data_IF_414170502461
#
_entry.id   IF_414170502461
#
_cell.length_a   1.000
_cell.length_b   1.000
_cell.length_c   1.000
_cell.angle_alpha   90.00
_cell.angle_beta   90.00
_cell.angle_gamma   90.00
#
_symmetry.space_group_name_H-M   'P 1'
#
loop_
_entity.id
_entity.type
_entity.pdbx_description
1 polymer ?
#
# COMPACT_ATOMS: atom_id res chain seq x y z
N UNK A 1 -6.26 0.17 0.14
CA UNK A 1 -5.58 1.16 0.77
C UNK A 1 -5.92 2.82 0.33
N UNK A 2 -6.52 3.64 1.00
CA UNK A 2 -7.61 5.35 0.19
C UNK A 2 -6.27 6.12 0.41
N UNK A 3 -5.97 6.67 -0.02
CA UNK A 3 -5.36 7.96 0.28
C UNK A 3 -6.06 9.41 0.34
N UNK A 4 -6.30 10.44 1.67
CA UNK A 4 -6.89 11.48 1.50
C UNK A 4 -6.23 12.66 1.96
N UNK A 5 -6.31 13.94 1.14
CA UNK A 5 -5.56 15.32 1.05
C UNK A 5 -6.35 15.64 2.41
N UNK A 6 -6.01 16.00 4.17
CA UNK A 6 -7.02 17.16 4.63
C UNK A 6 -6.56 18.70 4.35
N UNK A 7 -7.62 19.20 4.98
CA UNK A 7 -7.67 20.90 4.82
C UNK A 7 -6.25 21.11 5.16
N UNK A 8 -5.78 20.69 6.15
CA UNK A 8 -4.77 21.47 7.15
C UNK A 8 -3.28 21.16 6.17
N UNK A 9 -3.47 20.46 4.92
CA UNK A 9 -2.09 19.76 4.55
C UNK A 9 -1.66 18.44 4.82
N UNK A 10 -2.02 17.64 5.93
CA UNK A 10 -1.95 16.63 6.26
C UNK A 10 -2.55 15.21 5.26
N UNK A 11 -2.03 13.91 5.33
CA UNK A 11 -2.46 13.23 4.44
C UNK A 11 -2.66 11.58 5.05
N UNK A 12 -4.00 11.32 5.09
CA UNK A 12 -4.59 10.15 5.71
C UNK A 12 -4.60 9.45 4.68
N UNK A 13 -3.81 7.87 5.22
CA UNK A 13 -4.04 6.67 4.84
C UNK A 13 -4.26 5.91 5.30
N UNK A 14 -5.78 4.89 4.99
CA UNK A 14 -6.72 4.24 5.41
C UNK A 14 -6.89 2.83 4.61
N UNK A 15 -7.74 2.33 4.89
CA UNK A 15 -7.98 0.82 4.48
C UNK A 15 -6.65 0.02 3.74
N UNK A 16 -5.85 0.24 4.44
CA UNK A 16 -4.19 -0.33 4.54
C UNK A 16 -4.51 -1.94 4.87
N UNK A 17 -3.75 -2.71 4.09
CA UNK A 17 -4.08 -4.02 4.35
C UNK A 17 -2.25 -4.02 5.48
N UNK A 18 -1.98 -5.47 5.87
CA UNK A 18 -1.03 -5.76 6.78
C UNK A 18 0.37 -5.17 5.74
N UNK A 19 0.20 -5.98 4.82
CA UNK A 19 0.97 -6.22 3.55
C UNK A 19 1.69 -4.90 3.27
N UNK A 20 0.87 -3.89 3.05
CA UNK A 20 1.02 -2.27 2.79
C UNK A 20 1.83 -1.54 3.75
N UNK A 21 1.20 -1.77 5.26
CA UNK A 21 1.50 -1.19 6.05
C UNK A 21 3.27 -1.49 6.43
N UNK A 22 3.27 -3.08 6.76
CA UNK A 22 4.52 -3.86 6.83
C UNK A 22 5.90 -3.10 5.67
N UNK A 23 5.35 -2.99 4.42
CA UNK A 23 6.20 -2.01 3.48
C UNK A 23 6.02 -0.61 3.83
N UNK A 24 5.66 0.18 3.80
CA UNK A 24 5.70 1.35 4.61
C UNK A 24 6.46 1.46 6.08
N UNK A 25 6.33 0.65 6.80
CA UNK A 25 7.47 0.34 7.92
C UNK A 25 9.02 0.03 7.78
N UNK A 26 8.77 -0.45 6.91
CA UNK A 26 10.15 -1.07 5.89
C UNK A 26 10.83 -0.16 5.39
N UNK A 27 9.89 0.76 4.94
CA UNK A 27 10.57 1.99 4.15
C UNK A 27 12.10 2.77 4.74
N UNK A 28 12.01 2.85 5.85
CA UNK A 28 14.00 3.33 6.26
C UNK A 28 14.88 2.52 5.73
N UNK A 29 14.70 0.93 5.89
CA UNK A 29 15.41 0.09 5.67
C UNK A 29 15.49 0.01 4.49
N UNK A 30 14.04 0.27 3.55
CA UNK A 30 14.22 0.56 1.74
C UNK A 30 15.06 1.03 1.11
N UNK A 31 15.13 2.38 2.07
CA UNK A 31 15.28 3.47 1.41
C UNK A 31 17.01 3.86 2.00
N UNK A 32 17.44 2.94 2.93
CA UNK A 32 18.83 2.85 2.79
C UNK A 32 20.09 2.20 2.00
N UNK A 33 20.76 2.98 1.24
CA UNK A 33 21.82 2.39 0.70
C UNK A 33 22.87 1.77 1.19
N UNK A 34 23.14 1.45 2.32
CA UNK A 34 23.84 0.84 2.81
C UNK A 34 25.67 1.28 2.90
N UNK A 35 26.10 -0.04 2.23
CA UNK A 35 27.69 0.02 1.75
C UNK A 35 27.52 -0.31 0.15
N UNK A 36 26.39 -0.36 -0.28
CA UNK A 36 25.57 -0.43 -1.81
C UNK A 36 26.37 0.40 -2.95
N UNK A 37 27.68 0.61 -3.74
CA UNK A 37 28.42 1.62 -3.93
C UNK A 37 27.36 2.25 -5.65
N UNK A 38 26.38 1.27 -5.94
CA UNK A 38 26.05 1.60 -7.46
C UNK A 38 24.47 2.31 -6.70
N UNK A 39 23.67 1.87 -5.61
CA UNK A 39 22.72 2.61 -4.51
C UNK A 39 23.54 3.92 -4.26
N UNK A 40 24.12 3.91 -3.76
CA UNK A 40 25.04 5.40 -3.17
C UNK A 40 25.42 6.01 -4.68
N UNK A 41 26.04 5.36 -5.26
CA UNK A 41 25.98 6.42 -6.74
C UNK A 41 24.59 6.91 -7.50
N UNK A 42 23.70 6.12 -7.20
CA UNK A 42 22.25 6.35 -7.79
C UNK A 42 21.19 7.27 -6.78
N UNK A 43 22.01 7.64 -5.82
CA UNK A 43 21.15 8.53 -4.53
C UNK A 43 22.10 9.67 -4.86
N UNK A 44 23.56 9.98 -4.68
CA UNK A 44 24.30 11.06 -4.74
C UNK A 44 24.97 10.83 -6.41
N UNK A 45 24.36 11.34 -7.27
CA UNK A 45 25.34 11.34 -8.21
C UNK A 45 26.00 12.80 -8.30
N UNK A 46 27.07 12.52 -8.70
CA UNK A 46 28.25 13.48 -8.97
C UNK A 46 27.38 13.84 -10.23
N UNK A 47 27.45 15.79 -9.99
CA UNK A 47 26.49 16.78 -10.97
C UNK A 47 27.20 17.19 -12.35
N UNK A 48 28.27 16.24 -12.48
CA UNK A 48 28.81 16.38 -13.86
C UNK A 48 29.24 15.57 -14.10
N UNK A 49 29.29 15.06 -15.81
CA UNK A 49 29.46 14.05 -16.51
C UNK A 49 31.09 13.84 -16.76
N UNK A 50 31.76 12.33 -16.61
CA UNK A 50 32.98 12.73 -17.02
C UNK A 50 34.06 13.58 -18.11
N UNK A 51 34.42 13.55 -17.33
CA UNK A 51 35.38 15.06 -18.70
C UNK A 51 34.83 16.30 -18.59
N UNK A 52 33.87 17.06 -18.01
CA UNK A 52 33.31 18.59 -17.57
C UNK A 52 34.07 18.76 -16.40
N UNK A 53 34.55 17.77 -15.39
CA UNK A 53 34.60 18.41 -13.91
C UNK A 53 35.75 18.50 -13.60
N UNK A 54 36.60 19.72 -13.19
CA UNK A 54 37.88 19.78 -12.59
C UNK A 54 37.89 18.85 -11.03
N UNK A 55 38.99 18.41 -10.42
CA UNK A 55 39.05 17.52 -9.53
C UNK A 55 38.72 18.24 -8.13
N UNK A 56 39.10 19.46 -7.78
CA UNK A 56 38.60 20.73 -7.17
C UNK A 56 36.83 20.68 -7.06
N UNK A 57 36.19 20.59 -7.98
CA UNK A 57 35.09 20.75 -7.75
C UNK A 57 34.46 19.65 -7.51
N UNK A 58 34.97 18.12 -8.00
CA UNK A 58 34.63 16.75 -7.12
C UNK A 58 35.15 16.94 -5.56
N UNK A 59 35.89 17.67 -5.26
CA UNK A 59 36.21 17.95 -3.78
C UNK A 59 35.27 18.56 -2.80
N UNK A 60 35.25 19.81 -3.71
CA UNK A 60 33.75 20.68 -3.03
C UNK A 60 32.33 19.91 -3.01
N UNK A 61 32.27 19.27 -4.02
CA UNK A 61 30.97 18.62 -4.11
C UNK A 61 31.00 17.74 -2.98
N UNK A 62 32.15 16.53 -2.87
CA UNK A 62 32.20 15.57 -1.46
C UNK A 62 32.17 16.10 -0.56
N UNK A 63 32.86 17.16 -0.19
CA UNK A 63 32.75 17.88 0.92
C UNK A 63 31.84 18.78 1.68
N UNK A 64 31.12 19.60 0.66
CA UNK A 64 29.83 20.46 1.36
C UNK A 64 28.53 19.89 0.69
N UNK A 65 28.52 19.40 -0.49
CA UNK A 65 26.81 18.86 -0.85
C UNK A 65 26.64 17.99 -0.18
N UNK A 66 27.59 16.83 -0.52
CA UNK A 66 26.96 15.22 -0.43
C UNK A 66 26.84 15.02 1.03
N UNK A 67 27.65 15.56 2.16
CA UNK A 67 26.97 14.92 3.40
C UNK A 67 25.73 16.07 4.34
N UNK A 68 25.71 17.37 3.49
CA UNK A 68 24.12 17.67 3.66
C UNK A 68 23.15 17.39 2.75
N UNK A 69 22.86 16.40 1.79
CA UNK A 69 21.83 15.49 1.32
C UNK A 69 21.47 14.46 2.12
N UNK A 70 23.12 13.57 2.29
CA UNK A 70 22.98 12.43 3.29
C UNK A 70 21.72 12.88 4.67
N UNK A 71 22.37 14.03 5.42
CA UNK A 71 22.07 14.68 6.93
C UNK A 71 20.60 14.50 6.24
N UNK A 72 20.03 15.43 5.37
CA UNK A 72 18.52 15.70 4.86
C UNK A 72 17.70 14.64 4.63
N UNK A 73 18.43 13.31 3.98
CA UNK A 73 18.12 12.06 3.55
C UNK A 73 17.75 11.37 4.81
N UNK A 74 18.92 11.29 5.80
CA UNK A 74 18.73 10.65 7.29
C UNK A 74 17.44 11.36 8.01
N UNK A 75 17.95 12.58 7.87
CA UNK A 75 16.28 12.88 8.87
C UNK A 75 15.08 12.90 8.33
N UNK A 76 15.28 12.80 6.93
CA UNK A 76 13.54 12.10 6.01
C UNK A 76 13.10 10.94 6.84
N UNK A 77 13.89 9.90 7.08
CA UNK A 77 14.16 8.68 7.17
C UNK A 77 13.59 8.76 8.60
N UNK A 78 14.00 9.48 9.43
CA UNK A 78 13.58 9.13 11.08
C UNK A 78 12.49 9.39 11.22
N UNK A 79 11.94 10.67 10.78
CA UNK A 79 10.54 11.08 10.80
C UNK A 79 9.30 10.71 10.05
N UNK A 80 9.94 9.68 9.20
CA UNK A 80 8.79 8.37 8.76
C UNK A 80 8.74 7.49 9.35
N UNK A 81 10.01 7.03 9.96
CA UNK A 81 9.58 6.05 10.76
C UNK A 81 9.14 6.18 12.40
N UNK A 82 9.49 7.49 12.59
CA UNK A 82 8.23 7.99 13.89
C UNK A 82 6.54 8.17 13.76
N UNK A 83 6.44 8.84 12.17
CA UNK A 83 5.58 8.53 11.89
C UNK A 83 4.55 7.18 12.08
N UNK A 84 5.10 6.18 11.05
CA UNK A 84 4.95 5.16 10.66
C UNK A 84 4.32 3.86 12.50
N UNK A 85 4.79 4.43 12.92
CA UNK A 85 4.68 4.32 14.96
C UNK A 85 3.48 4.43 15.24
N UNK A 86 2.84 5.77 14.69
CA UNK A 86 1.00 5.75 15.25
C UNK A 86 0.46 5.23 14.62
N UNK A 87 0.94 4.13 13.06
CA UNK A 87 -0.55 3.39 12.79
C UNK A 87 -1.16 2.69 13.73
N UNK A 88 -2.35 2.51 13.45
CA UNK A 88 -3.54 2.33 14.35
C UNK A 88 -4.57 1.19 13.50
N UNK A 89 -4.58 0.30 14.26
CA UNK A 89 -6.09 -0.65 13.71
C UNK A 89 -7.74 0.28 13.08
N UNK A 90 -7.44 0.21 12.05
CA UNK A 90 -9.03 0.91 11.63
C UNK A 90 -10.18 0.36 11.94
N UNK A 91 -11.26 0.78 12.85
CA UNK A 91 -12.30 0.45 13.78
C UNK A 91 -13.17 0.24 12.43
N UNK A 92 -14.32 -0.94 12.54
CA UNK A 92 -14.93 -1.13 11.48
C UNK A 92 -16.26 -0.12 12.05
N UNK A 93 -16.94 1.01 11.31
CA UNK A 93 -17.87 1.75 11.79
C UNK A 93 -18.90 1.04 12.57
N UNK A 94 -19.13 1.32 13.92
CA UNK A 94 -20.22 0.74 14.77
C UNK A 94 -21.44 0.58 13.75
N UNK A 95 -21.74 -0.80 13.74
CA UNK A 95 -22.43 -1.20 13.25
C UNK A 95 -23.78 -0.26 13.45
N UNK A 96 -24.51 0.28 12.34
CA UNK A 96 -25.54 1.22 12.44
C UNK A 96 -26.37 -0.11 13.00
N UNK A 97 -26.78 0.35 13.88
CA UNK A 97 -28.27 -0.83 14.78
C UNK A 97 -29.61 -0.75 14.05
N UNK A 98 -29.97 -1.50 12.90
CA UNK A 98 -30.50 -1.15 12.04
C UNK A 98 -31.81 -0.96 12.71
N UNK A 99 -32.31 0.18 13.18
CA UNK A 99 -33.21 0.63 13.70
C UNK A 99 -34.33 -0.88 13.30
N UNK A 100 -34.97 -1.50 14.26
CA UNK A 100 -36.33 -2.29 13.87
C UNK A 100 -37.17 -1.51 13.08
N UNK A 101 -37.61 -1.67 12.21
CA UNK A 101 -38.48 -1.29 11.49
C UNK A 101 -39.59 -1.58 11.94
N UNK A 102 -40.24 -1.10 12.96
CA UNK A 102 -41.64 -1.85 13.39
C UNK A 102 -42.73 -2.39 12.60
N UNK A 103 -42.73 -3.71 12.74
CA UNK A 103 -43.27 -4.94 11.75
C UNK A 103 -44.86 -4.15 11.37
N UNK A 104 -44.17 -4.00 10.31
CA UNK A 104 -45.80 -3.70 9.49
C UNK A 104 -45.70 -5.24 8.73
N UNK A 105 -46.92 -5.91 9.72
CA UNK A 105 -47.66 -6.94 9.81
C UNK A 105 -48.19 -7.15 8.06
N UNK A 106 -47.01 -7.52 6.96
CA UNK A 106 -47.26 -8.07 5.79
C UNK A 106 -48.52 -8.98 6.27
N UNK A 107 -49.96 -8.84 4.87
CA UNK A 107 -50.99 -9.50 5.11
C UNK A 107 -50.62 -10.76 4.83
N UNK A 108 -50.76 -11.93 5.34
CA UNK A 108 -50.61 -13.75 4.81
C UNK A 108 -51.31 -13.06 3.65
N UNK A 109 -50.89 -13.85 2.32
CA UNK A 109 -51.66 -14.59 1.48
C UNK A 109 -53.30 -15.58 2.00
N UNK A 110 -54.21 -15.09 1.58
CA UNK A 110 -55.18 -15.88 1.44
C UNK A 110 -55.03 -17.76 0.42
N UNK A 111 -54.86 -18.64 1.01
CA UNK A 111 -54.06 -19.63 0.37
C UNK A 111 -55.71 -20.30 -0.88
N UNK A 112 -55.78 -20.33 -1.68
CA UNK A 112 -56.90 -21.01 -2.30
C UNK A 112 -56.92 -22.43 -1.98
N UNK A 113 -57.39 -23.02 -2.16
CA UNK A 113 -58.04 -24.61 -2.03
C UNK A 113 -57.67 -25.51 -3.17
N UNK A 114 -56.23 -25.49 -3.18
CA UNK A 114 -55.79 -26.96 -3.92
C UNK A 114 -56.80 -27.89 -4.26
N UNK A 115 -57.18 -28.41 -5.86
CA UNK A 115 -58.17 -29.55 -6.14
C UNK A 115 -56.99 -30.59 -6.14
N UNK A 116 -57.74 -31.76 -5.24
CA UNK A 116 -56.95 -33.07 -5.11
C UNK A 116 -56.38 -34.03 -6.27
N UNK A 117 -55.17 -34.17 -6.82
CA UNK A 117 -55.14 -34.85 -7.82
C UNK A 117 -53.85 -36.02 -6.98
N UNK A 118 -54.64 -37.04 -7.24
CA UNK A 118 -54.39 -38.75 -7.46
C UNK A 118 -52.93 -38.97 -8.07
N UNK A 119 -52.47 -39.68 -7.18
CA UNK A 119 -51.50 -41.11 -6.53
C UNK A 119 -50.59 -41.25 -8.31
N UNK A 120 -49.45 -40.60 -7.85
CA UNK A 120 -48.34 -40.98 -8.01
C UNK A 120 -46.96 -41.77 -7.82
N UNK A 121 -46.69 -42.50 -8.15
CA UNK A 121 -45.53 -43.74 -7.36
C UNK A 121 -44.11 -42.61 -6.81
N UNK A 122 -43.96 -42.53 -5.85
CA UNK A 122 -42.80 -42.03 -5.06
C UNK A 122 -41.53 -42.74 -5.64
N UNK A 123 -40.85 -41.54 -6.70
CA UNK A 123 -39.51 -42.12 -7.16
C UNK A 123 -38.77 -41.71 -5.54
N UNK A 124 -37.26 -42.80 -5.26
CA UNK A 124 -36.67 -42.38 -4.12
C UNK A 124 -36.26 -40.67 -4.64
N UNK A 125 -35.97 -40.24 -3.84
CA UNK A 125 -35.48 -38.77 -3.33
C UNK A 125 -34.23 -38.82 -3.25
N UNK A 126 -33.32 -38.12 -4.17
CA UNK A 126 -31.75 -38.25 -3.73
C UNK A 126 -31.60 -37.21 -3.05
N UNK A 127 -30.48 -38.15 -1.74
CA UNK A 127 -30.10 -37.75 -0.54
C UNK A 127 -29.67 -36.22 -0.71
N UNK A 128 -30.83 -35.05 -0.10
CA UNK A 128 -30.97 -33.58 -0.22
C UNK A 128 -29.56 -33.82 0.70
N UNK A 129 -28.28 -33.47 0.15
CA UNK A 129 -27.06 -32.60 0.86
C UNK A 129 -27.55 -31.52 1.81
N UNK A 130 -27.57 -31.53 2.65
CA UNK A 130 -27.83 -30.21 3.76
C UNK A 130 -26.35 -29.30 3.06
N UNK A 131 -26.90 -28.33 2.51
CA UNK A 131 -25.61 -27.07 2.37
C UNK A 131 -25.49 -27.08 4.02
N UNK A 132 -23.78 -27.11 4.05
CA UNK A 132 -23.09 -26.69 5.41
C UNK A 132 -23.87 -25.11 5.43
N UNK A 133 -24.23 -24.98 6.93
CA UNK A 133 -24.73 -23.34 7.00
C UNK A 133 -23.33 -22.87 7.36
N UNK A 134 -23.42 -21.96 5.86
CA UNK A 134 -22.36 -21.19 5.59
C UNK A 134 -21.59 -20.47 7.04
N UNK A 135 -20.65 -20.35 7.30
CA UNK A 135 -19.60 -19.45 8.67
C UNK A 135 -20.34 -18.39 7.88
N UNK A 136 -20.40 -17.78 8.81
CA UNK A 136 -20.52 -15.76 8.92
C UNK A 136 -19.94 -15.40 8.10
N UNK A 137 -20.44 -14.16 7.63
CA UNK A 137 -19.31 -13.63 6.42
C UNK A 137 -18.06 -13.43 7.17
N UNK A 138 -17.21 -13.61 6.10
CA UNK A 138 -15.93 -14.12 6.62
C UNK A 138 -15.27 -12.50 7.22
N UNK A 139 -15.19 -12.73 8.15
CA UNK A 139 -14.59 -11.76 9.37
C UNK A 139 -13.42 -10.72 8.59
N UNK A 140 -13.70 -9.26 7.96
CA UNK A 140 -13.38 -8.56 7.05
C UNK A 140 -11.59 -8.50 7.75
N UNK A 141 -10.64 -8.59 7.23
CA UNK A 141 -9.56 -8.60 7.14
C UNK A 141 -9.23 -7.16 8.05
N UNK A 142 -8.23 -7.16 9.01
CA UNK A 142 -8.01 -5.93 9.87
C UNK A 142 -7.05 -4.75 8.58
N UNK A 143 -7.76 -3.84 8.90
CA UNK A 143 -7.55 -2.48 8.13
C UNK A 143 -6.79 -1.51 9.01
N UNK A 144 -5.91 -0.56 8.67
CA UNK A 144 -4.73 -0.17 9.14
C UNK A 144 -4.79 1.46 8.58
N UNK A 145 -4.74 2.83 9.52
CA UNK A 145 -4.81 3.60 8.91
C UNK A 145 -3.79 4.55 9.96
N UNK A 146 -3.33 5.57 9.59
CA UNK A 146 -2.35 6.70 9.95
C UNK A 146 -2.64 7.95 9.64
N UNK A 147 -2.19 8.99 9.70
CA UNK A 147 -1.48 10.48 9.16
C UNK A 147 -0.60 11.23 9.40
N UNK A 148 -0.25 11.44 8.42
CA UNK A 148 1.53 11.77 8.21
C UNK A 148 0.81 13.80 7.63
N UNK A 149 1.60 14.26 8.97
CA UNK A 149 1.52 15.96 9.67
C UNK A 149 1.63 16.43 7.88
N UNK A 150 1.67 17.46 7.95
CA UNK A 150 1.75 18.49 6.84
C UNK A 150 3.20 18.85 6.41
N UNK A 151 3.88 19.13 8.00
CA UNK A 151 5.39 18.94 7.78
C UNK A 151 6.47 18.16 7.45
N UNK A 152 5.53 16.50 7.51
CA UNK A 152 6.45 15.85 6.87
C UNK A 152 5.82 14.79 5.88
N UNK A 153 5.32 15.68 4.96
CA UNK A 153 4.48 14.92 3.41
C UNK A 153 5.83 15.33 2.28
N UNK A 154 7.11 15.77 2.27
CA UNK A 154 8.00 16.17 1.78
C UNK A 154 9.04 15.13 2.08
N UNK A 155 8.95 15.04 3.47
CA UNK A 155 10.28 13.83 4.23
C UNK A 155 9.82 12.38 3.47
N UNK A 156 7.99 12.23 3.67
CA UNK A 156 7.74 10.99 2.81
C UNK A 156 8.09 10.84 1.51
N UNK A 157 7.65 11.80 0.67
CA UNK A 157 8.38 11.59 -0.85
C UNK A 157 9.65 11.16 -0.82
N UNK A 158 10.74 12.34 -0.06
CA UNK A 158 12.03 11.64 -0.75
C UNK A 158 12.38 10.22 0.05
N UNK A 159 11.98 9.82 1.08
CA UNK A 159 11.86 8.67 1.50
C UNK A 159 11.52 7.48 0.68
N UNK A 160 10.55 7.83 0.22
CA UNK A 160 9.75 6.39 -1.02
C UNK A 160 10.27 6.75 -2.27
N UNK A 161 11.06 7.75 -2.92
CA UNK A 161 11.55 8.16 -3.97
C UNK A 161 12.99 7.32 -3.63
N UNK A 162 13.44 7.62 -2.47
CA UNK A 162 14.70 6.51 -2.92
C UNK A 162 14.79 5.50 -2.31
N UNK A 163 13.62 4.95 -1.93
CA UNK A 163 13.37 3.32 -1.65
C UNK A 163 13.51 2.98 -3.13
N UNK A 164 12.57 3.32 -4.06
CA UNK A 164 12.24 3.08 -5.50
C UNK A 164 13.61 2.95 -6.09
N UNK A 165 14.16 4.05 -5.91
CA UNK A 165 15.75 4.17 -6.53
C UNK A 165 16.66 3.36 -6.23
N UNK A 166 16.69 2.89 -4.71
CA UNK A 166 17.48 1.42 -4.42
C UNK A 166 16.73 0.55 -5.20
N UNK A 167 15.46 0.20 -4.69
CA UNK A 167 14.91 -0.88 -5.33
C UNK A 167 15.08 -1.38 -6.82
N UNK A 168 15.17 -0.08 -7.85
CA UNK A 168 15.12 -0.10 -9.03
C UNK A 168 16.88 -0.45 -9.15
N UNK A 169 17.60 -0.07 -8.60
CA UNK A 169 19.19 -0.59 -8.47
C UNK A 169 19.57 -2.19 -8.45
N UNK A 170 18.91 -2.32 -7.00
CA UNK A 170 19.49 -3.44 -6.62
C UNK A 170 18.62 -4.90 -6.98
N UNK A 171 17.65 -4.55 -7.58
CA UNK A 171 16.42 -5.53 -8.02
C UNK A 171 15.82 -5.43 -9.46
N UNK A 172 16.33 -4.54 -10.34
CA UNK A 172 15.87 -4.11 -11.22
C UNK A 172 14.91 -3.82 -11.61
N UNK A 173 13.91 -3.71 -10.47
CA UNK A 173 12.21 -3.68 -10.48
C UNK A 173 11.71 -2.42 -11.33
N UNK A 174 12.29 -1.47 -12.15
CA UNK A 174 12.01 -1.07 -13.00
C UNK A 174 11.78 -1.26 -14.54
N UNK A 175 12.29 -3.35 -14.42
CA UNK A 175 11.75 -3.81 -15.64
C UNK A 175 11.08 -4.32 -15.96
N UNK A 176 10.09 -4.01 -16.72
CA UNK A 176 8.64 -4.74 -17.03
C UNK A 176 8.37 -5.50 -17.88
N UNK A 177 10.02 -6.11 -18.34
CA UNK A 177 9.71 -7.11 -19.37
C UNK A 177 9.06 -8.63 -18.75
N UNK A 178 8.64 -9.71 -19.73
CA UNK A 178 7.75 -10.59 -19.17
C UNK A 178 9.03 -11.76 -19.11
N UNK A 179 9.95 -11.44 -19.66
CA UNK A 179 11.43 -12.19 -19.11
C UNK A 179 12.09 -12.40 -17.77
N UNK A 180 11.80 -11.20 -17.75
CA UNK A 180 12.42 -10.14 -15.73
C UNK A 180 11.27 -10.64 -14.83
N UNK A 181 10.26 -10.63 -15.37
CA UNK A 181 8.97 -10.77 -14.47
C UNK A 181 8.88 -12.29 -14.51
N UNK A 182 8.64 -12.64 -15.01
CA UNK A 182 8.93 -15.02 -15.30
C UNK A 182 9.70 -15.11 -14.47
N UNK A 183 10.59 -14.77 -14.61
CA UNK A 183 11.98 -14.89 -13.67
C UNK A 183 12.34 -14.83 -12.14
N UNK A 184 11.55 -13.44 -12.05
CA UNK A 184 11.14 -12.88 -10.63
C UNK A 184 10.12 -13.78 -10.00
N UNK A 185 8.89 -14.39 -10.68
CA UNK A 185 8.15 -15.34 -10.45
C UNK A 185 8.58 -16.74 -9.97
N UNK A 186 9.17 -17.21 -10.69
CA UNK A 186 9.73 -18.58 -11.16
C UNK A 186 11.14 -18.74 -9.42
N UNK A 187 12.15 -17.63 -9.04
CA UNK A 187 12.30 -17.28 -8.27
C UNK A 187 11.84 -17.36 -6.58
N UNK A 188 10.59 -16.86 -6.35
CA UNK A 188 9.81 -16.21 -5.23
C UNK A 188 10.26 -15.05 -5.00
N UNK A 189 10.96 -14.12 -5.75
CA UNK A 189 11.44 -12.96 -5.61
C UNK A 189 10.74 -11.51 -5.58
N UNK A 190 9.11 -12.39 -6.42
CA UNK A 190 8.58 -10.96 -6.53
C UNK A 190 8.18 -9.69 -5.71
N UNK A 191 8.31 -9.75 -4.28
CA UNK A 191 8.15 -8.58 -3.02
C UNK A 191 9.18 -7.70 -3.95
N UNK A 192 10.57 -7.26 -3.89
CA UNK A 192 10.85 -5.66 -4.43
C UNK A 192 10.15 -5.30 -5.61
N UNK A 193 9.39 -6.07 -6.88
CA UNK A 193 9.02 -5.64 -7.83
C UNK A 193 7.61 -4.87 -7.33
N UNK A 194 6.77 -5.59 -6.46
CA UNK A 194 5.21 -5.43 -5.74
C UNK A 194 5.51 -4.20 -5.31
N UNK A 195 7.23 -4.17 -4.07
CA UNK A 195 7.15 -2.60 -3.33
C UNK A 195 7.62 -1.49 -4.09
N UNK A 196 8.25 -1.81 -5.17
CA UNK A 196 8.39 -0.91 -6.02
C UNK A 196 6.88 -0.12 -6.78
N UNK A 197 6.28 -1.26 -7.22
CA UNK A 197 5.11 -0.50 -7.86
C UNK A 197 4.25 0.15 -6.55
N UNK A 198 4.09 -0.46 -5.33
CA UNK A 198 3.48 0.21 -4.59
C UNK A 198 4.07 1.68 -4.82
N UNK A 199 5.13 1.95 -3.76
CA UNK A 199 6.07 3.28 -3.74
C UNK A 199 5.77 4.23 -5.00
N UNK A 200 5.54 3.98 -6.18
CA UNK A 200 5.51 4.08 -7.49
C UNK A 200 4.21 5.07 -7.95
N UNK A 201 3.07 3.96 -7.56
CA UNK A 201 1.95 4.81 -7.33
C UNK A 201 1.52 5.64 -6.04
N UNK A 202 2.52 5.85 -5.06
CA UNK A 202 2.50 6.90 -3.60
C UNK A 202 3.03 7.78 -4.30
N UNK A 203 4.50 7.89 -4.79
CA UNK A 203 4.62 8.55 -5.55
C UNK A 203 4.22 9.30 -6.36
N UNK A 204 3.67 8.91 -7.48
CA UNK A 204 2.55 9.42 -8.77
C UNK A 204 1.36 10.35 -7.91
N UNK A 205 0.65 9.32 -6.94
CA UNK A 205 -0.43 10.35 -5.88
C UNK A 205 0.37 11.33 -5.71
N UNK A 206 1.42 11.46 -5.01
CA UNK A 206 1.67 12.53 -3.99
C UNK A 206 1.99 13.91 -4.64
N UNK A 207 2.85 13.44 -5.97
CA UNK A 207 2.90 14.65 -7.21
C UNK A 207 1.61 15.43 -7.74
N UNK A 208 1.02 14.57 -7.80
CA UNK A 208 -0.31 14.76 -8.13
C UNK A 208 -1.50 16.09 -7.07
N UNK A 209 -1.22 15.33 -6.09
CA UNK A 209 -2.05 15.99 -4.85
C UNK A 209 -1.57 17.41 -4.46
N UNK A 210 0.09 17.56 -4.75
CA UNK A 210 0.84 18.77 -4.28
C UNK A 210 0.48 19.39 -5.35
N UNK A 211 0.56 19.14 -6.78
CA UNK A 211 0.34 20.08 -7.92
C UNK A 211 -1.20 20.60 -7.87
N UNK A 212 -2.45 19.96 -7.20
CA UNK A 212 -3.71 20.80 -7.47
C UNK A 212 -3.89 21.96 -5.55
N UNK A 213 -2.89 22.42 -6.04
CA UNK A 213 -3.27 23.74 -4.88
C UNK A 213 -3.54 24.49 -5.75
#
# INVERSE_FOLDING_TARGET
MKITRLPDGSVHLSQMDEWQLRTLRSLPGLADPGDDEAALRRLYPAPFEAGETTEEQKEDWAELVQPELEQLFESSLERVSADVKNARLELPPPAMEEDEELGVEKPRPVRAPEPALRNRPRRPRPATIRPQETEGPPEAAPRWEFTIPAAHVEDWYRAMNQARLILSERHAAHRTDDKHIAQLFMTGRMEPLIQYELLTALCGWWVEALMRQ
#
